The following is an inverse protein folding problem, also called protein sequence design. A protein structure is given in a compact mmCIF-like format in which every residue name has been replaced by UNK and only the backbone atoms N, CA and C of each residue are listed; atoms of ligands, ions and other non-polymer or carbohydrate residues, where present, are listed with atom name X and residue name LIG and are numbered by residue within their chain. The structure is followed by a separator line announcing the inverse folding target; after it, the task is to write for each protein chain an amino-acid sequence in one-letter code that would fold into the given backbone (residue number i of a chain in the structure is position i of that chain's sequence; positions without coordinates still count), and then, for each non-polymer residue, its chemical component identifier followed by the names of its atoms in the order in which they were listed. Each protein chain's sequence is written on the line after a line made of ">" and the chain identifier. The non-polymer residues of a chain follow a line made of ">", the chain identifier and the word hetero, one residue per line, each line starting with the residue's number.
data_IF_597994652644
#
_entry.id   IF_597994652644
#
_cell.length_a   1.000
_cell.length_b   1.000
_cell.length_c   1.000
_cell.angle_alpha   90.00
_cell.angle_beta   90.00
_cell.angle_gamma   90.00
#
_symmetry.space_group_name_H-M   'P 1'
#
loop_
_entity.id
_entity.type
_entity.pdbx_description
1 polymer ?
#
# COMPACT_ATOMS: atom_id res chain seq x y z
N UNK A 1 -19.21 -27.95 31.93
CA UNK A 1 -18.76 -26.81 31.78
C UNK A 1 -18.07 -25.68 32.34
N UNK A 2 -16.73 -26.19 32.55
CA UNK A 2 -15.33 -25.33 33.70
C UNK A 2 -15.74 -23.74 33.51
N UNK A 3 -15.94 -23.14 34.50
CA UNK A 3 -16.22 -21.88 34.98
C UNK A 3 -15.09 -21.09 34.28
N UNK A 4 -13.90 -21.42 34.14
CA UNK A 4 -12.54 -21.16 34.18
C UNK A 4 -12.71 -20.85 32.43
N UNK A 5 -12.87 -21.31 31.91
CA UNK A 5 -13.12 -21.10 30.44
C UNK A 5 -13.59 -19.81 29.68
N UNK A 6 -14.89 -19.41 30.38
CA UNK A 6 -15.48 -18.43 29.76
C UNK A 6 -14.79 -16.81 30.63
N UNK A 7 -14.50 -17.15 31.61
CA UNK A 7 -13.39 -15.99 32.21
C UNK A 7 -12.70 -15.41 30.84
N UNK A 8 -11.71 -16.36 30.90
CA UNK A 8 -11.07 -16.76 29.87
C UNK A 8 -10.71 -15.92 28.23
N UNK A 9 -12.29 -16.11 27.81
CA UNK A 9 -12.82 -15.86 26.85
C UNK A 9 -13.52 -13.92 26.84
N UNK A 10 -14.13 -13.67 27.90
CA UNK A 10 -14.02 -12.29 28.18
C UNK A 10 -13.13 -11.50 27.91
N UNK A 11 -12.21 -11.82 29.01
CA UNK A 11 -10.49 -11.35 28.83
C UNK A 11 -9.83 -10.78 27.28
N UNK A 12 -9.79 -11.96 26.53
CA UNK A 12 -9.62 -12.09 25.48
C UNK A 12 -10.11 -10.94 24.37
N UNK A 13 -11.81 -11.24 24.42
CA UNK A 13 -12.19 -10.16 23.77
C UNK A 13 -12.16 -8.25 24.29
N UNK A 14 -11.88 -8.24 25.38
CA UNK A 14 -12.29 -7.26 26.11
C UNK A 14 -10.48 -6.53 25.14
N UNK A 15 -9.20 -7.72 25.38
CA UNK A 15 -8.27 -7.17 25.28
C UNK A 15 -8.10 -6.97 23.87
N UNK A 16 -8.65 -7.88 22.82
CA UNK A 16 -9.02 -7.42 21.06
C UNK A 16 -9.25 -6.01 21.01
N UNK A 17 -10.46 -5.83 22.09
CA UNK A 17 -11.30 -4.11 21.84
C UNK A 17 -10.45 -3.37 22.14
N UNK A 18 -9.88 -3.05 22.98
CA UNK A 18 -8.91 -2.16 23.12
C UNK A 18 -7.46 -2.56 22.72
N UNK A 19 -7.36 -3.30 22.50
CA UNK A 19 -5.86 -2.76 21.03
C UNK A 19 -6.29 -2.90 19.90
N UNK A 20 -6.91 -3.05 19.41
CA UNK A 20 -7.90 -2.40 18.64
C UNK A 20 -7.66 -0.91 17.96
N UNK A 21 -8.34 -0.32 19.37
CA UNK A 21 -8.59 1.10 19.29
C UNK A 21 -7.17 1.99 19.70
N UNK A 22 -6.15 1.65 20.29
CA UNK A 22 -4.83 1.10 20.83
C UNK A 22 -3.96 1.56 19.35
N UNK A 23 -4.09 0.73 18.63
CA UNK A 23 -3.76 0.19 17.72
C UNK A 23 -3.95 1.22 16.53
N UNK A 24 -5.12 0.90 16.62
CA UNK A 24 -5.64 2.22 15.63
C UNK A 24 -5.00 3.97 15.35
N UNK A 25 -5.11 4.08 16.73
CA UNK A 25 -4.88 5.72 16.89
C UNK A 25 -3.55 5.29 16.78
N UNK A 26 -2.35 4.82 17.01
CA UNK A 26 -0.85 4.69 16.81
C UNK A 26 -0.57 4.78 14.94
N UNK A 27 -1.75 4.05 14.62
CA UNK A 27 -1.58 4.24 13.14
C UNK A 27 -2.42 5.46 12.43
N UNK A 28 -3.05 6.25 12.79
CA UNK A 28 -3.25 7.46 12.74
C UNK A 28 -2.46 8.27 12.77
N UNK A 29 -1.84 8.64 13.71
CA UNK A 29 -0.67 9.45 14.36
C UNK A 29 0.36 9.42 13.42
N UNK A 30 0.98 8.22 13.08
CA UNK A 30 1.70 8.18 11.78
C UNK A 30 1.44 8.29 10.92
N UNK A 31 -0.15 7.76 10.18
CA UNK A 31 -0.36 8.39 8.87
C UNK A 31 -0.63 9.54 8.99
N UNK A 32 -1.16 10.29 9.61
CA UNK A 32 -1.19 12.01 9.74
C UNK A 32 0.53 12.76 9.74
N UNK A 33 1.93 12.05 10.38
CA UNK A 33 2.75 12.54 10.15
C UNK A 33 3.01 12.39 9.06
N UNK A 34 2.73 11.38 7.98
CA UNK A 34 3.09 11.04 6.64
C UNK A 34 2.69 11.25 5.45
N UNK A 35 1.31 11.88 6.05
CA UNK A 35 0.17 12.56 4.66
C UNK A 35 0.59 13.84 4.28
N UNK A 36 0.83 13.70 2.96
CA UNK A 36 1.21 15.73 2.25
C UNK A 36 -0.17 16.38 2.87
N UNK A 37 0.66 17.41 2.97
CA UNK A 37 -0.04 18.63 3.47
C UNK A 37 -1.49 18.87 2.03
N UNK A 38 -1.02 18.48 1.06
CA UNK A 38 -2.18 18.90 0.01
C UNK A 38 -3.31 17.81 0.07
N UNK A 39 -3.53 16.93 0.87
CA UNK A 39 -4.52 16.29 0.95
C UNK A 39 -5.98 16.71 1.65
N UNK A 40 -7.17 17.04 0.83
CA UNK A 40 -8.10 17.32 2.13
C UNK A 40 -8.20 16.70 2.94
N UNK A 41 -8.92 17.06 3.97
CA UNK A 41 -9.50 16.48 5.15
C UNK A 41 -10.22 15.37 4.49
N UNK A 42 -11.33 15.86 3.71
CA UNK A 42 -12.42 14.96 3.31
C UNK A 42 -11.88 13.32 3.17
N UNK A 43 -10.45 13.10 2.17
CA UNK A 43 -10.20 12.34 2.18
C UNK A 43 -9.21 11.01 3.32
N UNK A 44 -9.19 11.57 4.64
CA UNK A 44 -8.25 10.93 5.45
C UNK A 44 -8.86 9.69 5.94
N UNK A 45 -10.47 9.92 6.26
CA UNK A 45 -11.05 8.54 6.73
C UNK A 45 -10.46 7.44 5.17
N UNK A 46 -11.04 7.10 4.32
CA UNK A 46 -11.02 6.96 2.75
C UNK A 46 -9.32 6.07 2.89
N UNK A 47 -8.47 7.06 3.02
CA UNK A 47 -7.18 6.41 2.92
C UNK A 47 -6.64 5.90 4.35
N UNK A 48 -7.21 6.17 5.35
CA UNK A 48 -6.98 5.70 6.83
C UNK A 48 -7.29 4.25 6.79
N UNK A 49 -8.72 3.88 6.26
CA UNK A 49 -9.44 2.51 5.70
C UNK A 49 -8.49 2.06 5.05
N UNK A 50 -8.01 2.45 4.11
CA UNK A 50 -6.98 1.51 3.37
C UNK A 50 -5.71 1.61 3.29
N UNK A 51 -4.92 2.15 4.52
CA UNK A 51 -3.95 1.84 5.10
C UNK A 51 -4.39 0.31 5.98
N UNK A 52 -5.57 0.36 6.84
CA UNK A 52 -5.50 -0.22 7.76
C UNK A 52 -5.94 -1.96 7.00
N UNK A 53 -6.30 -1.63 5.82
CA UNK A 53 -6.98 -2.86 4.72
C UNK A 53 -5.78 -3.11 4.11
N UNK A 54 -4.64 -2.63 4.09
CA UNK A 54 -3.01 -2.99 3.39
C UNK A 54 -2.09 -3.57 4.54
N UNK A 55 -2.23 -3.23 5.85
CA UNK A 55 -1.76 -3.49 6.55
C UNK A 55 -0.64 -4.80 6.65
N UNK A 56 0.37 -5.12 6.85
CA UNK A 56 0.82 -6.45 6.74
C UNK A 56 0.47 -7.15 8.46
N UNK A 57 -0.76 -7.21 8.42
CA UNK A 57 -1.05 -8.09 9.68
C UNK A 57 -0.04 -9.44 10.36
N UNK A 58 0.07 -10.02 9.04
CA UNK A 58 0.79 -11.35 9.40
C UNK A 58 2.12 -11.55 9.34
N UNK A 59 2.94 -10.42 8.67
CA UNK A 59 4.08 -10.63 8.60
C UNK A 59 4.53 -9.46 10.07
N UNK A 60 3.61 -8.74 11.20
CA UNK A 60 3.69 -8.45 12.13
C UNK A 60 3.46 -9.01 13.08
N UNK A 61 2.44 -10.02 13.13
CA UNK A 61 2.43 -11.47 13.84
C UNK A 61 3.41 -12.10 13.88
N UNK A 62 4.23 -12.27 12.64
CA UNK A 62 5.41 -13.40 12.81
C UNK A 62 6.49 -13.01 12.93
N UNK A 63 6.71 -11.45 13.60
CA UNK A 63 7.99 -11.18 14.22
C UNK A 63 8.28 -11.39 15.28
N UNK A 64 9.65 -12.06 15.44
CA UNK A 64 9.91 -12.33 16.71
C UNK A 64 10.15 -11.13 17.63
N UNK A 65 10.55 -10.22 17.49
CA UNK A 65 10.46 -8.61 18.27
C UNK A 65 9.45 -7.99 18.46
N UNK A 66 8.22 -8.65 18.07
CA UNK A 66 6.73 -8.04 18.41
C UNK A 66 6.04 -8.78 18.84
N UNK A 67 5.45 -10.06 18.24
CA UNK A 67 4.79 -11.31 19.29
C UNK A 67 5.62 -12.04 20.01
N UNK A 68 6.71 -12.09 19.70
CA UNK A 68 7.81 -13.24 20.35
C UNK A 68 7.65 -14.71 20.16
N UNK A 69 7.96 -15.43 21.22
CA UNK A 69 7.68 -16.66 21.01
C UNK A 69 5.58 -17.64 21.49
N UNK A 70 5.16 -15.88 21.62
CA UNK A 70 3.51 -16.27 22.31
C UNK A 70 2.80 -16.45 21.08
N UNK A 71 3.07 -16.46 19.62
CA UNK A 71 2.60 -17.11 18.30
C UNK A 71 3.36 -18.29 17.89
N UNK A 72 2.08 -19.00 17.61
CA UNK A 72 2.45 -20.68 17.10
C UNK A 72 2.99 -20.82 16.24
N UNK A 73 4.17 -20.28 16.18
CA UNK A 73 5.12 -21.07 14.74
C UNK A 73 4.39 -22.08 14.27
N UNK A 74 4.15 -21.92 12.66
CA UNK A 74 3.37 -22.75 11.95
C UNK A 74 1.99 -22.57 11.57
N UNK A 75 1.26 -21.73 12.24
CA UNK A 75 -0.69 -21.37 12.32
C UNK A 75 -0.58 -20.49 11.29
N UNK A 76 -1.33 -21.39 9.75
CA UNK A 76 -1.76 -20.98 8.80
C UNK A 76 -2.94 -20.20 9.05
N UNK A 77 -3.22 -19.12 9.31
CA UNK A 77 -4.17 -18.03 9.59
C UNK A 77 -5.25 -17.65 8.77
N UNK A 78 -6.70 -17.50 8.69
CA UNK A 78 -6.92 -16.44 7.51
C UNK A 78 -6.65 -15.12 7.87
N UNK A 79 -6.27 -13.61 7.06
CA UNK A 79 -5.90 -13.00 7.33
C UNK A 79 -7.09 -12.13 8.70
N UNK A 80 -8.15 -12.35 9.14
CA UNK A 80 -9.04 -12.14 10.01
C UNK A 80 -8.11 -12.30 11.33
N UNK A 81 -7.77 -13.67 11.29
CA UNK A 81 -7.41 -13.96 12.18
C UNK A 81 -5.59 -13.64 12.85
N UNK A 82 -4.59 -12.90 12.17
CA UNK A 82 -3.74 -12.31 12.29
C UNK A 82 -4.11 -10.89 12.83
N UNK A 83 -4.98 -10.45 12.14
CA UNK A 83 -5.63 -9.07 12.87
C UNK A 83 -6.30 -9.06 14.43
N UNK A 84 -7.24 -10.08 14.50
CA UNK A 84 -7.70 -10.30 15.75
C UNK A 84 -6.85 -10.71 16.86
N UNK A 85 -5.75 -11.14 16.92
CA UNK A 85 -4.52 -11.68 17.46
C UNK A 85 -3.57 -10.52 17.47
N UNK A 86 -3.53 -9.49 16.95
CA UNK A 86 -2.59 -8.61 16.97
C UNK A 86 -3.04 -7.48 17.88
N UNK A 87 -4.46 -7.33 17.70
CA UNK A 87 -5.58 -6.62 18.82
C UNK A 87 -5.38 -7.15 20.08
N UNK A 88 -5.85 -8.11 20.27
CA UNK A 88 -5.81 -9.05 21.73
C UNK A 88 -4.15 -8.91 22.22
N UNK A 89 -3.09 -9.26 21.57
CA UNK A 89 -1.55 -9.02 22.18
C UNK A 89 -1.56 -7.59 22.38
N UNK A 90 -2.01 -6.25 21.55
CA UNK A 90 -1.56 -4.93 21.91
C UNK A 90 -2.19 -5.10 23.03
N UNK A 91 -3.71 -5.56 23.50
CA UNK A 91 -4.23 -4.86 24.52
C UNK A 91 -4.24 -5.30 25.91
N UNK A 92 -3.55 -6.51 25.57
CA UNK A 92 -2.90 -7.61 26.80
C UNK A 92 -1.61 -6.88 27.01
N UNK A 93 -0.75 -6.43 26.64
CA UNK A 93 0.53 -5.58 26.74
C UNK A 93 0.15 -4.32 27.78
N UNK A 94 -1.11 -3.44 27.27
CA UNK A 94 -1.44 -2.53 27.71
C UNK A 94 -1.92 -2.49 29.03
N UNK A 95 -2.33 -3.43 29.64
CA UNK A 95 -2.90 -4.11 30.82
C UNK A 95 -1.91 -5.04 31.41
N UNK A 96 -1.04 -5.77 31.07
CA UNK A 96 -0.09 -6.38 31.75
C UNK A 96 1.84 -5.61 31.76
N UNK A 97 1.81 -5.14 31.12
CA UNK A 97 3.65 -4.62 30.53
C UNK A 97 3.53 -2.92 31.08
N UNK A 98 4.64 -2.57 31.11
CA UNK A 98 5.15 -0.96 31.10
C UNK A 98 4.47 -0.36 29.49
N UNK A 99 3.97 0.93 30.06
CA UNK A 99 3.36 1.59 29.32
C UNK A 99 4.97 1.94 28.50
N UNK A 100 5.81 1.74 28.34
CA UNK A 100 7.44 2.39 27.20
C UNK A 100 7.27 0.66 26.91
N UNK A 101 7.01 -0.47 26.85
CA UNK A 101 6.91 -1.43 26.40
C UNK A 101 5.92 -1.28 24.98
N UNK A 102 4.65 -0.94 25.47
CA UNK A 102 3.74 -0.79 24.74
C UNK A 102 4.40 -0.03 23.51
N UNK A 103 5.04 1.17 23.87
CA UNK A 103 5.25 2.14 23.14
C UNK A 103 6.26 1.85 22.05
N UNK A 104 7.22 0.79 22.60
CA UNK A 104 8.30 0.33 21.92
C UNK A 104 7.52 -0.60 20.61
N UNK A 105 6.44 -1.70 21.29
CA UNK A 105 5.85 -2.23 20.41
C UNK A 105 5.20 -1.75 19.12
N UNK A 106 4.53 -0.83 19.42
CA UNK A 106 4.00 0.05 18.68
C UNK A 106 4.66 0.97 17.69
N UNK A 107 6.07 1.13 18.29
CA UNK A 107 6.96 1.93 17.26
C UNK A 107 7.75 0.67 16.13
N UNK A 108 7.81 0.08 16.59
CA UNK A 108 8.23 -1.50 16.16
C UNK A 108 6.84 -1.65 14.69
N UNK A 109 5.55 -2.01 15.37
CA UNK A 109 4.25 -2.30 14.27
C UNK A 109 4.52 -1.11 12.89
N UNK A 110 5.08 0.09 13.15
CA UNK A 110 5.02 1.00 12.10
C UNK A 110 6.07 0.60 10.71
N UNK A 111 6.42 -0.19 11.07
CA UNK A 111 7.23 -1.04 9.53
C UNK A 111 6.67 -1.56 8.79
N UNK A 112 5.17 -2.04 9.31
CA UNK A 112 4.25 -2.59 8.23
C UNK A 112 3.20 -2.23 7.95
N UNK A 113 3.25 -0.87 8.15
CA UNK A 113 2.97 -0.06 7.07
C UNK A 113 3.39 0.05 5.68
N UNK A 114 2.42 -0.17 4.74
CA UNK A 114 2.64 -0.33 3.43
C UNK A 114 3.16 0.96 2.57
N UNK A 115 3.47 2.16 3.54
CA UNK A 115 3.49 3.28 2.95
C UNK A 115 4.72 4.47 3.34
N UNK A 116 5.48 3.79 3.94
CA UNK A 116 6.63 4.58 5.04
C UNK A 116 7.64 4.66 3.98
N UNK A 117 7.57 4.38 2.37
CA UNK A 117 8.70 4.87 1.43
C UNK A 117 8.04 5.84 0.80
N UNK A 118 6.79 5.77 0.32
CA UNK A 118 6.18 6.32 -1.31
C UNK A 118 5.92 7.62 -0.72
N UNK A 119 5.61 8.21 0.05
CA UNK A 119 4.88 9.47 0.47
C UNK A 119 6.31 10.78 0.99
N UNK A 120 7.39 10.29 0.81
CA UNK A 120 8.20 11.02 1.19
C UNK A 120 8.82 11.80 -0.41
N UNK A 121 8.02 12.70 -1.12
CA UNK A 121 8.60 13.46 -1.97
C UNK A 121 9.59 12.72 -2.96
N UNK A 122 9.83 12.34 -4.76
CA UNK A 122 9.88 12.90 -5.78
C UNK A 122 10.70 13.90 -6.31
N UNK A 123 11.85 14.72 -5.65
CA UNK A 123 12.58 16.06 -6.22
C UNK A 123 11.62 16.96 -5.98
N UNK A 124 11.55 17.73 -5.68
CA UNK A 124 11.53 19.62 -5.66
C UNK A 124 12.79 19.89 -6.32
N UNK A 125 12.64 19.49 -7.72
CA UNK A 125 13.65 20.75 -8.63
C UNK A 125 12.93 21.87 -8.78
N UNK A 126 13.50 22.56 -7.98
CA UNK A 126 13.42 24.50 -8.50
C UNK A 126 14.62 24.18 -9.43
N UNK A 127 14.22 24.36 -10.95
CA UNK A 127 14.79 25.12 -12.09
C UNK A 127 15.26 26.67 -11.63
N UNK A 128 16.26 26.91 -12.15
CA UNK A 128 16.61 28.51 -11.69
C UNK A 128 15.48 29.34 -12.80
N UNK A 129 15.12 29.97 -12.46
CA UNK A 129 14.79 30.91 -13.30
C UNK A 129 15.46 31.98 -14.18
N UNK A 130 15.85 31.84 -15.68
CA UNK A 130 16.55 32.34 -16.14
C UNK A 130 15.82 33.62 -16.81
N UNK A 131 16.00 34.80 -16.25
CA UNK A 131 15.63 36.28 -16.64
C UNK A 131 15.54 36.92 -17.93
N UNK A 132 14.59 36.69 -18.90
CA UNK A 132 15.04 37.89 -19.86
C UNK A 132 13.51 38.08 -20.50
N UNK A 133 13.19 39.27 -20.28
CA UNK A 133 12.17 39.98 -21.03
C UNK A 133 13.04 41.19 -22.53
N UNK A 134 12.83 41.81 -23.05
CA UNK A 134 11.45 42.49 -23.28
C UNK A 134 10.26 42.38 -24.58
N UNK A 135 9.24 42.96 -24.62
CA UNK A 135 8.52 43.10 -25.33
C UNK A 135 8.17 43.80 -26.92
N UNK A 136 6.87 44.14 -27.51
CA UNK A 136 6.04 44.57 -26.97
C UNK A 136 4.61 44.19 -27.99
N UNK A 137 3.46 44.58 -27.73
CA UNK A 137 2.02 45.27 -28.48
C UNK A 137 1.28 44.56 -29.43
N UNK A 138 0.04 44.57 -28.85
CA UNK A 138 -1.01 44.68 -29.61
C UNK A 138 -2.55 43.81 -29.73
N UNK A 139 -3.36 44.10 -29.28
CA UNK A 139 -4.62 44.00 -29.74
C UNK A 139 -5.73 44.01 -29.14
N UNK A 140 -6.92 43.88 -28.73
CA UNK A 140 -8.12 44.48 -27.94
C UNK A 140 -9.20 43.16 -28.72
N UNK A 141 -9.51 42.09 -27.75
CA UNK A 141 -11.26 42.08 -27.80
C UNK A 141 -11.60 40.72 -26.16
N UNK A 142 -12.73 41.27 -26.03
CA UNK A 142 -13.17 40.18 -24.76
C UNK A 142 -14.00 39.13 -26.03
N UNK A 143 -13.87 37.83 -24.89
CA UNK A 143 -15.13 36.97 -25.10
C UNK A 143 -15.03 36.33 -23.14
N UNK A 144 -16.43 36.71 -22.66
CA UNK A 144 -16.80 35.77 -21.94
C UNK A 144 -16.71 34.70 -21.57
N UNK A 145 -16.46 33.33 -21.11
CA UNK A 145 -17.05 32.19 -20.44
C UNK A 145 -16.11 31.53 -19.55
N UNK A 146 -16.65 31.02 -18.17
CA UNK A 146 -15.52 29.49 -17.90
C UNK A 146 -16.82 28.79 -17.18
N UNK A 147 -16.30 27.08 -17.15
CA UNK A 147 -15.22 26.97 -16.14
C UNK A 147 -14.54 25.76 -16.09
N UNK A 148 -13.09 26.21 -15.71
CA UNK A 148 -12.28 24.61 -14.72
C UNK A 148 -13.17 23.03 -14.65
N UNK A 149 -12.45 23.08 -15.56
CA UNK A 149 -13.01 21.13 -15.90
C UNK A 149 -11.61 20.82 -16.34
N UNK A 150 -10.94 20.96 -17.02
CA UNK A 150 -10.03 20.62 -17.95
C UNK A 150 -8.63 20.45 -16.94
N UNK A 151 -8.31 21.61 -16.17
CA UNK A 151 -7.55 21.87 -15.04
C UNK A 151 -6.92 20.66 -14.04
N UNK A 152 -8.12 20.08 -13.83
CA UNK A 152 -8.46 19.11 -12.86
C UNK A 152 -7.66 17.76 -12.82
N UNK A 153 -8.17 17.68 -14.67
CA UNK A 153 -7.39 16.15 -15.36
C UNK A 153 -5.58 16.39 -15.53
N UNK A 154 -5.19 17.44 -15.79
CA UNK A 154 -3.91 17.33 -15.94
C UNK A 154 -3.35 17.66 -14.80
N UNK A 155 -3.39 18.32 -13.79
CA UNK A 155 -2.45 18.13 -12.86
C UNK A 155 -2.98 16.56 -11.98
N UNK A 156 -4.16 15.80 -12.31
CA UNK A 156 -4.52 14.57 -11.32
C UNK A 156 -3.39 13.73 -12.72
N UNK A 157 -2.93 14.32 -13.50
CA UNK A 157 -2.15 13.25 -14.59
C UNK A 157 -0.52 13.08 -14.02
N UNK A 158 -0.19 14.18 -13.97
CA UNK A 158 1.07 14.56 -13.52
C UNK A 158 1.28 14.18 -11.91
N UNK A 159 0.55 13.53 -11.30
CA UNK A 159 0.65 13.11 -9.80
C UNK A 159 0.85 11.97 -10.01
N UNK A 160 0.27 10.75 -10.94
CA UNK A 160 -0.28 9.47 -11.66
C UNK A 160 1.28 8.57 -12.22
N UNK A 161 1.85 9.81 -12.91
CA UNK A 161 3.39 9.41 -13.40
C UNK A 161 4.57 9.09 -12.37
N UNK A 162 4.65 9.97 -11.45
CA UNK A 162 5.72 9.98 -10.49
C UNK A 162 5.24 8.12 -9.86
N UNK A 163 4.19 7.89 -9.81
CA UNK A 163 3.52 6.54 -9.15
C UNK A 163 3.74 5.71 -9.94
N UNK A 164 3.72 5.78 -11.63
CA UNK A 164 4.04 4.77 -12.35
C UNK A 164 5.15 4.14 -12.41
N UNK A 165 6.09 4.79 -12.31
CA UNK A 165 7.59 4.46 -12.96
C UNK A 165 8.46 3.20 -11.49
N UNK A 166 7.89 3.21 -10.81
CA UNK A 166 7.67 1.96 -9.81
C UNK A 166 6.28 0.78 -10.16
N UNK A 167 5.73 1.24 -10.46
CA UNK A 167 4.33 0.59 -11.12
C UNK A 167 4.54 -0.27 -12.17
N UNK A 168 5.36 0.48 -13.05
CA UNK A 168 5.53 -0.09 -14.52
C UNK A 168 6.86 -1.01 -14.69
N UNK A 169 7.52 -1.55 -13.40
CA UNK A 169 8.80 -2.44 -13.54
C UNK A 169 8.82 -4.14 -13.72
N UNK A 170 7.93 -4.81 -13.56
CA UNK A 170 7.87 -6.13 -13.96
C UNK A 170 7.60 -6.12 -15.51
N UNK A 171 6.22 -5.20 -15.71
CA UNK A 171 5.47 -5.03 -16.91
C UNK A 171 6.37 -4.94 -18.16
N UNK A 172 8.00 -3.88 -17.58
CA UNK A 172 8.53 -3.45 -18.47
C UNK A 172 9.78 -4.76 -18.52
N UNK A 173 9.93 -5.28 -17.71
CA UNK A 173 11.16 -6.38 -17.27
C UNK A 173 10.44 -7.57 -18.15
N UNK A 174 9.27 -8.24 -18.54
CA UNK A 174 8.79 -8.99 -19.05
C UNK A 174 8.79 -8.88 -20.54
N UNK A 175 8.14 -7.58 -20.83
CA UNK A 175 8.55 -6.55 -22.11
C UNK A 175 9.72 -7.19 -22.83
N UNK A 176 10.63 -6.20 -22.46
CA UNK A 176 12.19 -6.34 -22.62
C UNK A 176 12.91 -7.70 -22.42
N UNK A 177 12.72 -8.22 -21.77
CA UNK A 177 12.86 -9.93 -21.87
C UNK A 177 12.60 -10.45 -22.82
N UNK A 178 11.36 -10.26 -23.39
CA UNK A 178 10.59 -10.71 -24.46
C UNK A 178 10.75 -10.47 -25.45
N UNK A 179 11.29 -9.03 -25.52
CA UNK A 179 11.93 -8.38 -27.11
C UNK A 179 13.03 -9.15 -27.06
N UNK A 180 14.38 -9.23 -26.26
CA UNK A 180 15.48 -10.20 -26.33
C UNK A 180 15.01 -11.16 -26.99
N UNK A 181 13.96 -12.34 -26.98
CA UNK A 181 14.34 -13.59 -27.14
C UNK A 181 13.23 -13.68 -27.94
N UNK A 182 12.02 -12.70 -28.49
CA UNK A 182 11.36 -12.82 -29.71
C UNK A 182 9.92 -13.71 -29.37
N UNK A 183 9.56 -13.46 -28.27
CA UNK A 183 8.53 -13.88 -27.51
C UNK A 183 7.41 -12.71 -26.59
N UNK A 184 6.26 -12.58 -26.89
CA UNK A 184 6.06 -11.16 -26.00
C UNK A 184 4.81 -12.54 -24.83
N UNK A 185 5.13 -11.71 -23.62
CA UNK A 185 4.09 -11.69 -22.59
C UNK A 185 2.39 -11.57 -23.02
N UNK A 186 1.77 -12.49 -22.69
CA UNK A 186 0.17 -12.44 -23.23
C UNK A 186 -0.77 -11.79 -21.79
N UNK A 187 -1.43 -10.95 -22.00
CA UNK A 187 -2.18 -10.59 -20.68
C UNK A 187 -3.53 -10.96 -20.79
N UNK A 188 -4.56 -11.65 -20.11
CA UNK A 188 -5.66 -11.60 -19.81
C UNK A 188 -6.79 -10.43 -19.44
N UNK A 189 -7.58 -10.79 -19.70
CA UNK A 189 -8.58 -9.46 -19.58
C UNK A 189 -8.61 -9.76 -18.32
N UNK A 190 -8.88 -8.21 -17.39
CA UNK A 190 -8.87 -8.01 -16.55
C UNK A 190 -10.64 -8.59 -15.79
N UNK A 191 -11.03 -9.51 -14.88
CA UNK A 191 -11.87 -9.51 -14.37
C UNK A 191 -12.13 -8.64 -13.36
N UNK A 192 -13.43 -7.95 -13.20
CA UNK A 192 -13.73 -7.22 -12.26
C UNK A 192 -14.57 -7.99 -11.10
N UNK A 193 -14.65 -7.87 -10.06
CA UNK A 193 -15.37 -7.97 -8.74
C UNK A 193 -15.65 -6.91 -7.78
N UNK A 194 -16.63 -7.40 -6.89
CA UNK A 194 -16.70 -6.12 -5.74
C UNK A 194 -16.59 -7.24 -4.68
N UNK A 195 -15.49 -6.82 -3.91
CA UNK A 195 -15.07 -7.21 -2.60
C UNK A 195 -14.82 -6.00 -1.44
N UNK A 196 -15.74 -6.50 -0.72
CA UNK A 196 -15.71 -5.08 0.33
C UNK A 196 -16.77 -4.08 0.03
N UNK A 197 -17.02 -4.44 -0.94
CA UNK A 197 -18.16 -3.12 -1.63
C UNK A 197 -17.33 -1.85 -2.52
N UNK A 198 -16.09 -2.53 -2.98
CA UNK A 198 -15.32 -1.55 -3.57
C UNK A 198 -14.69 -2.71 -4.83
N UNK A 199 -14.36 -2.02 -5.97
CA UNK A 199 -14.17 -2.56 -7.10
C UNK A 199 -12.54 -3.48 -6.75
N UNK A 200 -12.65 -4.40 -7.07
CA UNK A 200 -11.63 -5.69 -6.99
C UNK A 200 -11.28 -6.25 -8.80
N UNK A 201 -9.89 -5.71 -9.27
CA UNK A 201 -9.28 -6.47 -10.46
C UNK A 201 -8.46 -8.26 -10.40
N UNK A 202 -8.91 -8.77 -11.05
CA UNK A 202 -7.73 -9.92 -11.18
C UNK A 202 -7.51 -9.61 -12.68
N UNK A 203 -6.19 -10.07 -12.91
CA UNK A 203 -5.57 -10.90 -14.05
C UNK A 203 -4.65 -11.21 -14.36
N UNK A 204 -4.61 -12.36 -15.45
CA UNK A 204 -3.27 -12.95 -15.60
C UNK A 204 -2.79 -13.28 -16.44
N UNK A 205 -1.15 -13.18 -16.54
CA UNK A 205 0.03 -12.66 -18.02
C UNK A 205 0.57 -14.50 -18.13
N UNK A 206 0.45 -14.74 -19.08
CA UNK A 206 1.11 -16.24 -19.59
C UNK A 206 2.56 -15.43 -20.66
N UNK A 207 3.46 -15.92 -20.18
CA UNK A 207 5.35 -16.12 -20.87
C UNK A 207 5.94 -17.35 -20.52
N UNK A 208 5.89 -17.92 -21.53
CA UNK A 208 6.88 -18.74 -21.53
C UNK A 208 6.96 -20.28 -20.94
N UNK A 209 5.42 -20.35 -20.88
CA UNK A 209 4.39 -21.55 -20.30
C UNK A 209 4.30 -21.11 -18.75
N UNK A 210 4.75 -20.34 -18.24
CA UNK A 210 4.58 -19.63 -17.17
C UNK A 210 2.87 -18.72 -17.12
N UNK A 211 2.61 -19.04 -16.06
CA UNK A 211 0.90 -18.15 -15.57
C UNK A 211 1.36 -17.25 -14.53
N UNK A 212 1.42 -15.77 -14.34
CA UNK A 212 1.13 -15.33 -13.32
C UNK A 212 0.11 -14.33 -12.73
N UNK A 213 -0.36 -14.46 -11.69
CA UNK A 213 -1.80 -14.04 -11.05
C UNK A 213 -1.75 -12.91 -10.39
N UNK A 214 -2.46 -11.92 -10.34
CA UNK A 214 -2.48 -10.85 -9.57
C UNK A 214 -3.52 -10.17 -9.41
N UNK A 215 -4.05 -9.55 -8.34
CA UNK A 215 -5.25 -9.23 -8.08
C UNK A 215 -5.09 -7.98 -6.96
N UNK A 216 -5.70 -6.72 -7.38
CA UNK A 216 -5.95 -5.39 -6.97
C UNK A 216 -6.97 -4.30 -7.19
N UNK A 217 -6.97 -3.47 -6.42
CA UNK A 217 -7.97 -2.56 -6.50
C UNK A 217 -8.45 -1.76 -7.92
N UNK A 218 -7.03 -1.69 -8.43
CA UNK A 218 -7.11 -1.39 -10.06
C UNK A 218 -6.60 -1.97 -11.29
N UNK A 219 -7.13 -2.13 -11.95
CA UNK A 219 -6.62 -3.28 -13.34
C UNK A 219 -5.00 -3.15 -13.30
N UNK A 220 -4.29 -1.69 -13.35
CA UNK A 220 -2.79 -1.66 -13.50
C UNK A 220 -2.36 -2.24 -12.38
N UNK A 221 -2.44 -2.35 -11.41
CA UNK A 221 -1.81 -2.53 -10.11
C UNK A 221 -2.30 -3.88 -10.17
N UNK A 222 -3.31 -4.79 -10.43
CA UNK A 222 -3.61 -6.20 -10.99
C UNK A 222 -2.78 -6.97 -11.93
N UNK A 223 -2.65 -6.08 -12.93
CA UNK A 223 -1.24 -6.39 -14.15
C UNK A 223 -0.10 -6.34 -13.45
N UNK A 224 0.25 -5.29 -13.05
CA UNK A 224 2.16 -5.25 -12.30
C UNK A 224 1.66 -6.77 -11.13
N UNK A 225 0.97 -6.55 -10.56
CA UNK A 225 0.94 -7.97 -9.42
C UNK A 225 1.10 -9.41 -10.33
N UNK A 226 0.43 -9.58 -11.59
CA UNK A 226 0.35 -10.73 -12.18
C UNK A 226 2.00 -10.68 -12.81
N UNK A 227 2.64 -9.84 -13.22
CA UNK A 227 3.96 -9.58 -14.21
C UNK A 227 5.07 -9.58 -13.17
N UNK A 228 4.77 -9.57 -11.91
CA UNK A 228 5.77 -9.59 -10.71
C UNK A 228 5.30 -11.23 -10.26
N UNK A 229 4.68 -12.17 -10.25
CA UNK A 229 4.28 -13.27 -10.23
C UNK A 229 5.09 -14.31 -11.21
N UNK A 230 4.89 -13.86 -12.49
CA UNK A 230 5.59 -14.32 -14.03
C UNK A 230 6.86 -14.39 -13.36
N UNK A 231 7.09 -12.82 -13.14
CA UNK A 231 8.77 -12.72 -13.08
C UNK A 231 9.53 -13.34 -12.14
N UNK A 232 8.95 -13.38 -11.12
CA UNK A 232 8.98 -14.20 -9.58
C UNK A 232 9.56 -15.64 -10.04
N UNK A 233 8.52 -16.26 -10.72
CA UNK A 233 8.20 -17.71 -11.18
C UNK A 233 9.16 -18.30 -12.43
N UNK A 234 9.93 -16.45 -13.30
CA UNK A 234 10.66 -17.15 -14.49
C UNK A 234 12.36 -16.60 -13.30
N UNK A 235 12.10 -16.47 -11.97
CA UNK A 235 13.63 -15.91 -11.80
C UNK A 235 14.29 -14.92 -12.66
N UNK A 236 13.54 -13.88 -12.77
CA UNK A 236 13.57 -12.63 -13.88
C UNK A 236 14.00 -11.56 -12.16
N UNK A 237 13.16 -11.42 -11.25
CA UNK A 237 12.90 -10.78 -9.99
C UNK A 237 14.45 -9.91 -10.08
N UNK A 238 15.34 -11.08 -9.71
CA UNK A 238 16.72 -10.78 -9.19
C UNK A 238 17.20 -10.02 -9.66
N UNK A 239 17.28 -9.70 -11.31
CA UNK A 239 17.93 -8.99 -11.89
C UNK A 239 17.53 -7.18 -12.04
N UNK A 240 16.48 -7.19 -11.17
CA UNK A 240 16.32 -5.54 -11.00
C UNK A 240 16.79 -4.90 -9.82
N UNK A 241 17.36 -5.70 -8.89
CA UNK A 241 18.35 -5.38 -7.34
C UNK A 241 19.85 -5.21 -7.57
N UNK A 242 20.32 -5.81 -9.02
CA UNK A 242 21.40 -5.12 -9.70
C UNK A 242 21.48 -3.71 -10.72
N UNK A 243 20.49 -3.64 -11.00
CA UNK A 243 20.31 -2.40 -11.93
C UNK A 243 20.56 -1.34 -11.32
N UNK A 244 20.20 -0.88 -10.02
CA UNK A 244 19.47 0.34 -8.77
C UNK A 244 20.97 -0.06 -7.74
N UNK A 245 21.88 -0.28 -7.54
CA UNK A 245 22.92 -0.71 -6.52
C UNK A 245 24.14 0.08 -6.73
#
# INVERSE_FOLDING_TARGET
>A
MSPHSENDSLVIERDRWLGQEIFRLSLAEEFIKSVPGRIPPSEYDDLFANVLDCYQYRSACEDPYICGETFPSGYVADKSKYQEVLFAYVGSLNRTESEDKLKDVLARLRKYIPFSHDWRDPQSHQDPVDEVSPGPAGGTLVRLSPPALEQLEQDAMSFQDKQFDGLARYTALLHEHGQKIGEMPSYGEAKQSIRSGLPWFSTTVSYRGVEGHGSASTKKVAKQAASKDACDKLGLSHRISHLYS
#
